data_IF_579684838519
#
_entry.id   IF_579684838519
#
_cell.length_a   1.000
_cell.length_b   1.000
_cell.length_c   1.000
_cell.angle_alpha   90.00
_cell.angle_beta   90.00
_cell.angle_gamma   90.00
#
_symmetry.space_group_name_H-M   'P 1'
#
loop_
_entity.id
_entity.type
_entity.pdbx_description
1 polymer ?
#
# COMPACT_ATOMS: atom_id res chain seq x y z
N UNK A 1 -2.70 -6.42 15.64
CA UNK A 1 -2.67 -5.40 14.87
C UNK A 1 -2.00 -4.14 15.41
N UNK A 2 -1.40 -3.79 16.42
CA UNK A 2 -1.33 -2.43 17.06
C UNK A 2 0.08 -1.79 16.20
N UNK A 3 0.99 -2.38 15.43
CA UNK A 3 2.13 -1.70 14.98
C UNK A 3 2.07 -1.93 13.71
N UNK A 4 0.94 -2.53 12.52
CA UNK A 4 1.69 -2.39 11.28
C UNK A 4 0.34 -1.70 10.48
N UNK A 5 0.60 -0.62 9.66
CA UNK A 5 0.04 -0.03 9.24
C UNK A 5 -0.94 -1.02 8.21
N UNK A 6 -2.63 -0.62 8.27
CA UNK A 6 -3.48 -1.22 7.73
C UNK A 6 -3.13 -1.76 5.92
N UNK A 7 -2.80 -0.35 5.73
CA UNK A 7 -2.32 -0.36 4.43
C UNK A 7 -1.07 -1.42 3.76
N UNK A 8 -0.17 -1.59 4.90
CA UNK A 8 0.80 -2.61 4.32
C UNK A 8 0.10 -3.94 4.10
N UNK A 9 -0.91 -4.12 5.47
CA UNK A 9 -1.37 -5.43 5.17
C UNK A 9 -2.35 -5.80 4.35
N UNK A 10 -3.25 -4.66 3.51
CA UNK A 10 -4.16 -4.72 2.39
C UNK A 10 -3.23 -5.17 1.17
N UNK A 11 -2.20 -4.29 1.18
CA UNK A 11 -1.23 -4.54 0.10
C UNK A 11 -0.53 -6.22 0.24
N UNK A 12 0.25 -6.66 0.67
CA UNK A 12 0.48 -7.92 1.31
C UNK A 12 -0.64 -8.71 1.03
N UNK A 13 -1.65 -9.00 1.41
CA UNK A 13 -2.49 -9.80 1.32
C UNK A 13 -2.84 -9.68 -0.27
N UNK A 14 -2.89 -8.43 -1.08
CA UNK A 14 -3.14 -8.65 -2.49
C UNK A 14 -2.55 -9.04 -3.32
N UNK A 15 -0.84 -9.08 -2.79
CA UNK A 15 0.35 -9.87 -3.27
C UNK A 15 0.21 -11.28 -3.13
N UNK A 16 0.26 -11.70 -1.79
CA UNK A 16 -0.12 -13.07 -1.86
C UNK A 16 -1.50 -14.02 -2.37
N UNK A 17 -2.56 -12.85 -3.10
CA UNK A 17 -3.62 -13.38 -3.76
C UNK A 17 -4.88 -13.97 -2.58
N UNK A 18 -5.00 -13.18 -1.87
CA UNK A 18 -5.64 -13.64 -0.31
C UNK A 18 -7.08 -13.39 -1.01
N UNK A 19 -7.44 -12.89 -2.05
CA UNK A 19 -8.66 -12.30 -2.18
C UNK A 19 -9.08 -10.80 -1.89
N UNK A 20 -10.44 -10.80 -1.80
CA UNK A 20 -10.60 -9.22 -1.29
C UNK A 20 -10.50 -8.68 0.19
N UNK A 21 -10.11 -7.54 0.15
CA UNK A 21 -9.42 -7.18 1.05
C UNK A 21 -10.35 -7.14 2.29
N UNK A 22 -11.60 -6.88 2.14
CA UNK A 22 -12.68 -6.55 3.01
C UNK A 22 -13.36 -8.03 3.33
N UNK A 23 -13.36 -9.49 2.98
CA UNK A 23 -13.76 -10.53 3.28
C UNK A 23 -12.20 -10.95 4.06
N UNK A 24 -11.33 -10.39 3.55
CA UNK A 24 -10.13 -11.44 4.48
C UNK A 24 -9.90 -11.09 6.15
N UNK A 25 -10.30 -9.59 5.73
CA UNK A 25 -9.73 -8.67 7.63
C UNK A 25 -10.65 -8.88 7.70
N UNK A 26 -12.28 -9.45 7.31
CA UNK A 26 -13.30 -9.36 8.43
C UNK A 26 -13.53 -11.36 9.20
N UNK A 27 -12.04 -12.22 8.30
CA UNK A 27 -11.51 -13.14 9.03
C UNK A 27 -10.90 -13.17 10.30
N UNK A 28 -9.59 -12.04 10.89
CA UNK A 28 -9.08 -11.77 11.43
C UNK A 28 -9.38 -11.48 12.94
N UNK A 29 -8.80 -12.39 13.87
CA UNK A 29 -9.46 -12.18 15.50
C UNK A 29 -9.81 -10.74 15.74
N UNK A 30 -9.21 -9.77 15.22
CA UNK A 30 -9.97 -8.27 16.12
C UNK A 30 -10.14 -7.39 14.80
N UNK A 31 -11.10 -7.78 13.68
CA UNK A 31 -11.59 -7.33 12.30
C UNK A 31 -11.67 -5.39 12.45
N UNK A 32 -10.93 -4.84 11.33
CA UNK A 32 -10.99 -3.50 11.26
C UNK A 32 -12.02 -2.91 11.26
N UNK A 33 -12.36 -1.62 11.65
CA UNK A 33 -13.89 -0.77 11.06
C UNK A 33 -13.29 -0.64 9.75
N UNK A 34 -14.98 -0.74 9.08
CA UNK A 34 -14.85 -1.02 7.17
C UNK A 34 -14.33 0.54 7.17
N UNK A 35 -14.80 1.77 7.89
CA UNK A 35 -14.39 2.78 7.39
C UNK A 35 -12.47 2.88 7.47
N UNK A 36 -12.08 2.37 8.56
CA UNK A 36 -10.54 2.00 8.26
C UNK A 36 -9.84 1.39 7.15
N UNK A 37 -11.14 0.04 6.45
CA UNK A 37 -10.15 -0.74 5.15
C UNK A 37 -10.53 0.61 4.18
N UNK A 38 -11.22 0.74 4.32
CA UNK A 38 -11.83 2.07 3.02
C UNK A 38 -10.81 3.16 2.75
N UNK A 39 -10.59 3.63 4.00
CA UNK A 39 -9.05 4.61 3.59
C UNK A 39 -7.66 4.14 3.43
N UNK A 40 -7.61 2.97 4.16
CA UNK A 40 -6.38 2.43 3.64
C UNK A 40 -6.21 1.97 2.00
N UNK A 41 -7.40 1.61 1.51
CA UNK A 41 -7.84 1.16 -0.12
C UNK A 41 -7.73 2.58 -0.54
N UNK A 42 -8.19 4.02 0.07
CA UNK A 42 -7.96 4.65 -0.92
C UNK A 42 -6.58 5.52 -0.89
N UNK A 43 -5.96 5.50 0.46
CA UNK A 43 -4.58 5.64 0.46
C UNK A 43 -3.51 4.78 -0.54
N UNK A 44 -3.92 3.77 -0.67
CA UNK A 44 -3.24 2.66 -1.29
C UNK A 44 -3.35 3.37 -2.72
N UNK A 45 -4.87 3.51 -3.09
CA UNK A 45 -4.67 4.01 -4.66
C UNK A 45 -4.10 5.42 -5.22
N UNK A 46 -3.79 6.37 -4.03
CA UNK A 46 -3.72 7.72 -4.34
C UNK A 46 -2.26 7.56 -4.34
N UNK A 47 -1.27 6.56 -3.61
CA UNK A 47 0.14 6.02 -3.62
C UNK A 47 0.27 5.53 -5.04
N UNK A 48 -0.54 4.86 -5.70
CA UNK A 48 -0.32 4.13 -6.79
C UNK A 48 0.08 2.64 -6.56
N UNK A 49 -0.09 2.28 -5.05
CA UNK A 49 0.47 0.78 -4.84
C UNK A 49 -0.63 -0.36 -5.29
N UNK A 50 -2.12 0.10 -5.61
CA UNK A 50 -3.41 -0.71 -6.25
C UNK A 50 -4.06 0.02 -7.29
N UNK A 51 -4.40 -0.35 -8.26
CA UNK A 51 -5.83 0.11 -9.22
C UNK A 51 -6.81 0.52 -8.86
N UNK A 52 -7.47 1.50 -9.06
CA UNK A 52 -8.64 1.70 -9.06
C UNK A 52 -9.78 0.85 -9.35
N UNK A 53 -9.54 0.27 -10.32
CA UNK A 53 -10.48 -0.88 -10.87
C UNK A 53 -9.50 -2.52 -10.48
N UNK A 54 -10.83 -3.02 -10.18
CA UNK A 54 -10.42 -4.52 -10.28
C UNK A 54 -10.58 -5.51 -11.76
N UNK A 55 -9.70 -5.95 -12.05
CA UNK A 55 -9.71 -6.63 -13.09
C UNK A 55 -10.46 -8.13 -12.57
N UNK A 56 -11.30 -8.24 -13.75
CA UNK A 56 -12.76 -9.76 -13.43
C UNK A 56 -13.86 -9.46 -12.81
N UNK A 57 -13.87 -7.72 -11.86
CA UNK A 57 -15.54 -7.37 -11.19
C UNK A 57 -15.85 -5.76 -12.33
N UNK A 58 -16.65 -6.46 -13.39
CA UNK A 58 -16.98 -5.17 -13.98
C UNK A 58 -16.31 -3.42 -14.39
N UNK A 59 -15.05 -3.31 -15.00
CA UNK A 59 -13.72 -2.41 -14.84
C UNK A 59 -14.83 -0.90 -14.03
N UNK A 60 -14.66 -1.12 -13.02
CA UNK A 60 -15.79 -0.41 -11.96
C UNK A 60 -15.16 -0.11 -10.75
N UNK A 61 -15.01 1.02 -10.58
CA UNK A 61 -14.37 1.92 -9.23
C UNK A 61 -15.21 0.90 -7.95
N UNK A 62 -13.68 0.37 -7.44
CA UNK A 62 -14.33 -0.22 -5.97
C UNK A 62 -13.84 0.17 -4.77
N UNK A 63 -14.82 0.73 -3.90
CA UNK A 63 -14.15 1.66 -2.75
C UNK A 63 -13.34 0.92 -1.75
N UNK A 64 -13.30 -0.47 -2.01
CA UNK A 64 -12.91 -1.43 -1.14
C UNK A 64 -11.73 -2.37 -1.35
N UNK A 65 -11.38 -2.48 -2.84
CA UNK A 65 -10.67 -3.29 -3.36
C UNK A 65 -9.81 -2.75 -4.73
N UNK A 66 -8.43 -3.12 -4.89
CA UNK A 66 -8.19 -2.91 -6.32
C UNK A 66 -6.96 -4.19 -6.48
N UNK A 67 -6.44 -4.03 -8.01
CA UNK A 67 -5.15 -5.06 -8.02
C UNK A 67 -4.20 -4.44 -7.51
N UNK A 68 -3.22 -5.07 -7.50
CA UNK A 68 -1.42 -4.41 -7.33
C UNK A 68 -0.71 -4.10 -8.79
N UNK A 69 -0.42 -3.10 -8.35
CA UNK A 69 0.55 -2.21 -9.10
C UNK A 69 2.15 -2.95 -9.54
N UNK A 70 2.80 -2.79 -10.51
CA UNK A 70 4.26 -2.81 -10.05
C UNK A 70 4.96 -2.06 -9.33
N UNK A 71 4.46 -1.03 -9.57
CA UNK A 71 4.90 0.20 -8.30
C UNK A 71 4.87 -0.73 -6.63
N UNK A 72 3.44 -0.92 -6.56
CA UNK A 72 2.90 -1.32 -5.12
C UNK A 72 3.57 -2.85 -4.69
N UNK A 73 4.13 -3.79 -6.19
CA UNK A 73 5.12 -5.07 -5.35
C UNK A 73 6.27 -3.94 -5.10
N UNK A 74 6.61 -3.59 -5.97
CA UNK A 74 8.44 -2.94 -5.27
C UNK A 74 7.91 -2.02 -4.05
N UNK A 75 6.90 -1.59 -3.51
CA UNK A 75 6.78 -0.40 -2.39
C UNK A 75 6.60 -1.86 -1.41
N UNK A 76 5.85 -2.96 -1.81
CA UNK A 76 5.76 -3.79 -0.69
C UNK A 76 7.26 -4.96 0.02
N UNK A 77 7.78 -4.93 -1.14
CA UNK A 77 9.23 -5.17 -1.04
C UNK A 77 10.43 -4.15 -0.01
N UNK A 78 10.25 -3.22 0.09
CA UNK A 78 10.58 -2.21 0.80
C UNK A 78 10.32 -1.82 2.38
N UNK A 79 10.81 -2.27 3.72
CA UNK A 79 10.89 -1.66 4.90
C UNK A 79 10.32 -0.80 5.10
N UNK A 80 9.90 0.02 4.77
CA UNK A 80 9.46 1.31 5.08
C UNK A 80 7.95 2.32 4.44
N UNK A 81 7.49 3.15 5.09
CA UNK A 81 6.31 3.50 4.96
C UNK A 81 6.11 3.81 3.11
N UNK A 82 4.95 3.70 2.87
CA UNK A 82 4.80 3.38 1.19
C UNK A 82 4.80 4.90 0.65
N UNK A 83 4.30 5.95 1.76
CA UNK A 83 5.19 7.26 0.99
C UNK A 83 6.38 7.40 0.48
N UNK A 84 7.33 6.63 1.83
CA UNK A 84 8.61 6.87 1.20
C UNK A 84 9.29 5.61 0.01
N UNK A 85 8.43 4.90 0.08
CA UNK A 85 8.93 4.21 -1.03
C UNK A 85 8.64 4.39 -2.37
N UNK A 86 7.48 5.55 -2.60
CA UNK A 86 6.54 6.39 -4.11
C UNK A 86 7.87 7.17 -4.46
N UNK A 87 8.58 7.91 -2.96
CA UNK A 87 9.77 8.98 -3.21
C UNK A 87 10.94 8.57 -3.93
N UNK A 88 11.45 7.17 -3.54
CA UNK A 88 12.41 6.41 -3.76
C UNK A 88 12.31 5.91 -5.56
N UNK A 89 11.08 5.82 -5.70
CA UNK A 89 10.77 5.64 -7.25
C UNK A 89 10.54 6.41 -8.06
N UNK A 90 10.26 7.50 -7.26
CA UNK A 90 10.31 8.58 -7.72
C UNK A 90 11.86 9.08 -8.41
N UNK A 91 12.47 8.94 -7.20
CA UNK A 91 13.94 9.42 -7.43
C UNK A 91 14.68 8.57 -8.51
N UNK A 92 14.19 7.32 -8.65
CA UNK A 92 14.77 6.36 -9.64
C UNK A 92 14.58 6.71 -10.61
N UNK A 93 12.97 6.77 -11.45
CA UNK A 93 12.71 7.81 -12.79
C UNK A 93 13.74 8.83 -12.87
N UNK A 94 13.42 9.74 -11.99
CA UNK A 94 14.64 11.34 -12.09
C UNK A 94 15.69 11.37 -12.11
N UNK A 95 16.36 10.08 -12.24
CA UNK A 95 18.00 10.00 -11.85
C UNK A 95 18.49 10.73 -10.24
N UNK A 96 17.47 10.40 -9.66
CA UNK A 96 18.00 10.79 -7.92
C UNK A 96 17.78 9.96 -6.86
N UNK A 97 18.17 8.63 -7.04
CA UNK A 97 18.11 7.65 -6.67
C UNK A 97 18.53 8.01 -4.96
N UNK A 98 19.85 8.33 -5.26
CA UNK A 98 20.53 8.39 -4.03
C UNK A 98 20.10 9.86 -2.80
N UNK A 99 19.92 10.37 -3.24
CA UNK A 99 19.05 11.89 -2.41
C UNK A 99 17.74 11.49 -1.76
N UNK A 100 16.83 10.76 -3.21
CA UNK A 100 15.79 10.17 -2.43
C UNK A 100 15.64 9.11 -1.40
N UNK A 101 17.02 8.13 -1.29
CA UNK A 101 16.61 7.35 -0.32
C UNK A 101 17.02 8.16 1.20
N UNK A 102 18.05 8.78 0.62
CA UNK A 102 18.80 9.81 2.01
C UNK A 102 17.76 10.22 2.58
N UNK A 103 16.95 11.18 1.72
CA UNK A 103 15.74 11.98 2.50
C UNK A 103 14.81 10.69 2.99
N UNK A 104 13.93 9.66 2.72
CA UNK A 104 13.70 8.78 2.71
C UNK A 104 14.15 7.94 4.53
N UNK A 105 15.42 7.75 4.73
CA UNK A 105 15.82 7.27 5.32
C UNK A 105 15.87 8.25 7.09
N UNK A 106 15.78 9.70 6.66
CA UNK A 106 16.31 10.38 7.27
C UNK A 106 14.43 10.81 8.01
N UNK A 107 13.59 10.73 7.17
CA UNK A 107 12.17 11.49 7.42
C UNK A 107 11.91 9.60 8.17
N UNK A 108 12.31 8.83 7.67
CA UNK A 108 11.83 7.50 8.22
C UNK A 108 12.40 6.78 9.79
N UNK A 109 13.13 7.34 10.36
CA UNK A 109 13.71 7.56 11.09
C UNK A 109 12.87 8.16 12.19
N UNK A 110 12.55 7.92 13.77
CA UNK A 110 11.62 8.79 14.46
C UNK A 110 13.14 10.17 15.22
N UNK A 111 12.97 11.33 15.39
CA UNK A 111 13.67 12.19 16.39
C UNK A 111 14.36 11.49 17.14
N UNK A 112 15.15 11.62 17.24
CA UNK A 112 16.17 11.27 18.61
C UNK A 112 15.86 11.80 19.72
#
# INVERSE_FOLDING_TARGET
MMKSSLESVVLHAKILNMGSSKALLALAMDPPKLSGIRRAVANLKEVGAITIDCQGENESFNEFDGDWTYLGEVMAGLPIDLRFGRLIMMGHVFGLLEETIIIAAGLSTKSP
#
